data_IF_599623097490
#
_entry.id   IF_599623097490
#
_cell.length_a   1.000
_cell.length_b   1.000
_cell.length_c   1.000
_cell.angle_alpha   90.00
_cell.angle_beta   90.00
_cell.angle_gamma   90.00
#
_symmetry.space_group_name_H-M   'P 1'
#
loop_
_entity.id
_entity.type
_entity.pdbx_description
1 polymer ?
#
# COMPACT_ATOMS: atom_id res chain seq x y z
N UNK A 1 12.76 -22.92 21.71
CA UNK A 1 12.69 -21.65 21.58
C UNK A 1 11.74 -21.39 21.94
N UNK A 2 11.12 -20.48 22.50
CA UNK A 2 10.25 -20.14 22.42
C UNK A 2 9.98 -18.87 23.12
N UNK A 3 9.96 -17.48 22.07
CA UNK A 3 10.40 -16.38 22.41
C UNK A 3 8.93 -15.43 22.85
N UNK A 4 9.16 -15.19 24.40
CA UNK A 4 7.83 -14.93 24.77
C UNK A 4 8.00 -13.00 25.08
N UNK A 5 7.72 -12.27 24.22
CA UNK A 5 7.68 -10.92 24.11
C UNK A 5 6.68 -10.65 25.29
N UNK A 6 7.50 -10.52 26.64
CA UNK A 6 6.47 -9.84 27.70
C UNK A 6 6.29 -7.95 26.95
N UNK A 7 5.23 -7.70 26.64
CA UNK A 7 3.92 -6.47 26.39
C UNK A 7 5.36 -5.60 27.72
N UNK A 8 6.07 -4.98 27.67
CA UNK A 8 6.50 -3.44 28.95
C UNK A 8 5.07 -2.91 29.21
N UNK A 9 5.17 -2.90 30.55
CA UNK A 9 3.92 -2.26 30.89
C UNK A 9 3.81 -0.63 31.38
N UNK A 10 3.49 0.34 30.33
CA UNK A 10 3.44 1.49 29.87
C UNK A 10 2.73 2.72 31.10
N UNK A 11 2.98 2.06 31.99
CA UNK A 11 2.73 2.99 33.68
C UNK A 11 3.96 3.53 34.35
N UNK A 12 5.20 3.85 33.63
CA UNK A 12 6.12 4.68 34.39
C UNK A 12 6.46 5.99 33.34
N UNK A 13 5.84 6.81 33.22
CA UNK A 13 6.22 8.19 32.95
C UNK A 13 5.48 9.18 34.67
N UNK A 14 6.18 9.48 35.31
CA UNK A 14 5.93 10.18 35.96
C UNK A 14 7.08 11.48 35.56
N UNK A 15 6.48 12.26 35.00
CA UNK A 15 6.76 13.58 34.42
C UNK A 15 6.83 14.69 35.77
N UNK A 16 8.11 14.99 36.47
CA UNK A 16 8.44 16.40 37.56
C UNK A 16 7.98 17.18 36.89
N UNK A 17 6.95 17.37 37.69
CA UNK A 17 5.96 19.08 37.43
C UNK A 17 7.07 19.73 38.71
N UNK A 18 8.05 20.38 37.65
CA UNK A 18 8.98 21.69 38.04
C UNK A 18 8.01 22.41 38.38
N UNK A 19 7.88 23.49 39.31
CA UNK A 19 7.07 24.57 39.73
C UNK A 19 7.64 25.85 38.31
N UNK A 20 6.36 25.85 37.63
CA UNK A 20 6.67 26.99 36.77
C UNK A 20 5.76 28.00 36.64
N UNK A 21 6.25 28.95 37.37
CA UNK A 21 5.78 30.26 37.80
C UNK A 21 5.53 31.06 36.49
N UNK A 22 4.53 31.23 35.17
CA UNK A 22 5.13 31.85 34.11
C UNK A 22 3.67 31.29 32.80
N UNK A 23 2.75 32.15 32.94
CA UNK A 23 2.01 32.18 32.18
C UNK A 23 2.41 32.09 30.84
N UNK A 24 2.36 30.53 29.81
CA UNK A 24 3.10 30.49 29.07
C UNK A 24 2.13 31.21 28.04
N UNK A 25 2.63 31.79 27.07
CA UNK A 25 2.14 33.12 25.91
C UNK A 25 1.74 32.18 24.46
N UNK A 26 0.57 31.23 24.70
CA UNK A 26 -0.01 30.56 23.35
C UNK A 26 -0.09 31.61 22.37
N UNK A 27 0.43 32.07 20.78
CA UNK A 27 -0.14 32.43 20.04
C UNK A 27 -1.02 31.05 19.14
N UNK A 28 -2.57 30.89 19.50
CA UNK A 28 -3.71 29.98 18.91
C UNK A 28 -3.27 30.61 17.63
N UNK A 29 -3.03 29.44 16.81
CA UNK A 29 -3.03 28.96 15.50
C UNK A 29 -4.80 29.55 14.94
N UNK A 30 -4.70 30.61 14.33
CA UNK A 30 -6.25 30.59 13.54
C UNK A 30 -6.97 29.77 13.43
N UNK A 31 -8.53 30.35 14.06
CA UNK A 31 -9.31 28.94 13.99
C UNK A 31 -9.42 28.54 12.62
N UNK A 32 -9.71 26.98 12.09
CA UNK A 32 -10.11 26.78 10.83
C UNK A 32 -10.65 27.65 10.41
N UNK A 33 -10.73 27.99 8.98
CA UNK A 33 -11.89 28.98 8.20
C UNK A 33 -13.38 28.07 7.58
N UNK A 34 -14.09 28.88 8.76
CA UNK A 34 -15.55 27.76 8.55
C UNK A 34 -16.06 28.08 7.36
N UNK A 35 -16.62 26.54 6.45
CA UNK A 35 -16.99 26.61 5.05
C UNK A 35 -17.96 27.33 4.82
N UNK A 36 -17.88 27.93 3.49
CA UNK A 36 -18.86 29.21 3.20
C UNK A 36 -20.40 29.18 3.31
N UNK A 37 -20.95 30.10 4.48
CA UNK A 37 -22.24 30.39 4.22
C UNK A 37 -22.83 30.63 5.58
N UNK A 38 -21.81 30.25 6.75
CA UNK A 38 -22.92 29.73 7.88
C UNK A 38 -22.90 30.76 8.96
N UNK A 39 -21.77 31.74 8.88
CA UNK A 39 -22.06 33.01 10.01
C UNK A 39 -21.61 34.25 9.15
N UNK A 40 -22.55 35.36 8.51
CA UNK A 40 -22.30 36.99 8.03
C UNK A 40 -21.31 37.56 8.97
N UNK A 41 -20.43 36.76 9.46
CA UNK A 41 -18.84 38.03 9.72
C UNK A 41 -18.06 38.73 8.87
N UNK A 42 -17.66 39.57 9.06
CA UNK A 42 -17.37 40.49 8.08
C UNK A 42 -16.11 39.93 8.24
N UNK A 43 -15.12 40.02 6.80
CA UNK A 43 -13.75 39.52 6.67
C UNK A 43 -12.96 40.32 7.47
N UNK A 44 -12.33 39.60 8.65
CA UNK A 44 -11.14 40.08 9.52
C UNK A 44 -9.88 39.99 8.52
N UNK A 45 -9.56 41.30 7.77
CA UNK A 45 -7.73 40.59 7.50
C UNK A 45 -7.03 40.86 8.70
N UNK A 46 -6.12 39.35 8.48
CA UNK A 46 -5.32 38.71 10.33
C UNK A 46 -4.58 40.60 10.39
N UNK A 47 -5.01 41.17 11.45
CA UNK A 47 -4.69 42.23 12.22
C UNK A 47 -3.26 41.83 12.89
N UNK A 48 -1.88 41.95 12.75
CA UNK A 48 -1.28 41.30 13.59
C UNK A 48 -1.47 40.69 15.19
N UNK A 49 -1.13 39.42 15.26
CA UNK A 49 -1.26 38.87 16.43
C UNK A 49 -1.05 39.68 17.87
N UNK A 50 -2.47 40.41 17.69
CA UNK A 50 -2.23 40.86 19.77
C UNK A 50 -2.23 39.99 20.84
N UNK A 51 -1.15 39.90 21.24
CA UNK A 51 -0.89 38.98 22.50
C UNK A 51 -2.23 39.36 23.57
N UNK A 52 -3.05 38.50 23.33
CA UNK A 52 -4.62 38.73 24.90
C UNK A 52 -3.67 37.84 25.15
N UNK A 53 -3.82 38.65 26.47
CA UNK A 53 -3.30 38.19 27.82
C UNK A 53 -4.90 37.50 28.58
N UNK A 54 -4.88 36.48 29.09
CA UNK A 54 -5.92 36.05 29.63
C UNK A 54 -6.11 36.93 31.23
N UNK A 55 -7.76 37.37 31.59
CA UNK A 55 -7.61 38.36 32.65
C UNK A 55 -7.37 37.40 33.98
N UNK A 56 -6.84 37.63 34.96
CA UNK A 56 -6.02 37.30 36.41
C UNK A 56 -6.90 35.90 36.54
N UNK A 57 -8.19 35.75 36.60
CA UNK A 57 -9.17 34.44 37.23
C UNK A 57 -9.07 33.84 35.97
N UNK A 58 -8.38 33.40 34.80
CA UNK A 58 -8.40 32.94 33.86
C UNK A 58 -7.50 31.22 34.75
N UNK A 59 -7.86 30.46 35.07
CA UNK A 59 -7.90 28.55 35.26
C UNK A 59 -7.31 28.07 34.01
N UNK A 60 -6.22 27.49 33.63
CA UNK A 60 -6.09 26.89 33.00
C UNK A 60 -6.73 25.47 32.81
N UNK A 61 -8.24 25.45 32.16
CA UNK A 61 -8.81 23.84 31.80
C UNK A 61 -8.18 22.79 31.61
N UNK A 62 -8.63 21.73 31.62
CA UNK A 62 -8.24 20.63 30.43
C UNK A 62 -8.49 20.82 29.27
N UNK A 63 -7.41 20.79 28.31
CA UNK A 63 -7.45 21.14 27.02
C UNK A 63 -8.53 20.08 26.22
N UNK A 64 -9.20 20.75 25.54
CA UNK A 64 -9.92 19.65 24.77
C UNK A 64 -9.78 18.65 23.82
N UNK A 65 -10.29 17.81 23.86
CA UNK A 65 -9.83 16.31 23.42
C UNK A 65 -9.70 17.31 22.04
N UNK A 66 -8.59 16.57 21.34
CA UNK A 66 -7.90 17.07 19.67
C UNK A 66 -9.03 15.58 19.03
N UNK A 67 -9.60 16.40 18.10
CA UNK A 67 -10.49 15.28 17.16
C UNK A 67 -10.14 14.45 16.06
N UNK A 68 -8.86 15.07 16.22
CA UNK A 68 -8.14 14.82 14.77
C UNK A 68 -7.32 13.42 15.38
N UNK A 69 -7.19 12.62 16.42
CA UNK A 69 -6.17 11.78 16.88
C UNK A 69 -6.28 10.55 16.31
N UNK A 70 -5.68 9.42 15.82
CA UNK A 70 -6.08 8.87 15.25
C UNK A 70 -6.24 7.59 16.23
N UNK A 71 -7.39 7.26 16.45
CA UNK A 71 -7.99 6.31 17.10
C UNK A 71 -8.23 4.67 17.08
N UNK A 72 -6.97 4.39 18.10
CA UNK A 72 -6.85 2.80 17.76
C UNK A 72 -7.98 1.69 17.46
N UNK A 73 -8.40 1.69 16.40
CA UNK A 73 -9.72 0.26 16.72
C UNK A 73 -9.46 -0.97 17.28
N UNK A 74 -9.75 -1.25 18.37
CA UNK A 74 -9.54 -1.96 18.85
C UNK A 74 -10.33 -3.42 18.60
N UNK A 75 -10.48 -3.97 17.29
CA UNK A 75 -10.89 -5.06 16.79
C UNK A 75 -10.89 -6.18 17.93
N UNK A 76 -11.27 -6.24 18.73
CA UNK A 76 -11.21 -7.24 19.58
C UNK A 76 -10.91 -8.91 18.94
N UNK A 77 -10.37 -9.87 18.89
CA UNK A 77 -10.36 -10.65 17.67
C UNK A 77 -10.44 -10.57 16.02
N UNK A 78 -10.07 -10.02 15.78
CA UNK A 78 -9.84 -9.06 14.21
C UNK A 78 -8.64 -10.34 13.12
N UNK A 79 -8.25 -10.73 14.02
CA UNK A 79 -7.28 -11.73 13.90
C UNK A 79 -7.35 -13.37 13.45
N UNK A 80 -8.60 -13.62 14.32
CA UNK A 80 -9.33 -15.15 14.33
C UNK A 80 -10.28 -14.87 13.05
N UNK A 81 -10.99 -14.27 13.19
CA UNK A 81 -11.66 -13.69 11.24
C UNK A 81 -11.01 -14.13 10.27
N UNK A 82 -9.87 -12.99 10.10
CA UNK A 82 -9.07 -13.39 9.18
C UNK A 82 -8.68 -14.98 8.70
N UNK A 83 -8.17 -15.31 9.83
CA UNK A 83 -7.77 -17.25 9.78
C UNK A 83 -8.60 -17.43 9.39
N UNK A 84 -9.68 -17.68 9.83
CA UNK A 84 -10.99 -18.54 9.08
C UNK A 84 -11.26 -18.01 7.85
N UNK A 85 -11.30 -16.97 7.43
CA UNK A 85 -11.51 -16.46 6.28
C UNK A 85 -10.43 -17.40 4.97
N UNK A 86 -9.45 -17.69 5.30
CA UNK A 86 -7.97 -17.87 4.88
C UNK A 86 -8.01 -19.56 4.92
N UNK A 87 -8.57 -20.06 6.13
CA UNK A 87 -8.13 -21.30 6.29
C UNK A 87 -9.70 -22.17 5.38
N UNK A 88 -10.92 -21.77 5.56
CA UNK A 88 -12.14 -22.00 4.70
C UNK A 88 -12.76 -21.23 3.44
N UNK A 89 -11.85 -20.39 3.05
CA UNK A 89 -12.20 -19.66 1.56
C UNK A 89 -11.18 -19.94 0.82
N UNK A 90 -9.88 -19.03 1.42
CA UNK A 90 -8.72 -19.05 0.24
C UNK A 90 -8.26 -20.16 0.04
N UNK A 91 -7.62 -21.27 1.21
CA UNK A 91 -7.41 -22.68 1.05
C UNK A 91 -8.40 -23.30 -0.02
N UNK A 92 -9.20 -23.55 -0.15
CA UNK A 92 -10.37 -24.22 -0.78
C UNK A 92 -10.49 -23.85 -2.22
N UNK A 93 -10.38 -22.33 -2.08
CA UNK A 93 -10.70 -21.50 -3.52
C UNK A 93 -8.86 -22.11 -4.29
N UNK A 94 -8.36 -22.04 -3.87
CA UNK A 94 -6.23 -22.11 -4.21
C UNK A 94 -6.46 -23.94 -4.25
N UNK A 95 -7.02 -24.97 -3.90
CA UNK A 95 -7.12 -26.09 -4.17
C UNK A 95 -8.09 -26.38 -5.53
N UNK A 96 -9.13 -25.76 -5.74
CA UNK A 96 -10.03 -25.68 -6.57
C UNK A 96 -9.60 -25.32 -7.91
N UNK A 97 -8.51 -23.89 -7.60
CA UNK A 97 -7.91 -23.29 -9.18
C UNK A 97 -6.74 -24.38 -9.19
N UNK A 98 -6.07 -24.52 -8.37
CA UNK A 98 -5.38 -25.78 -9.08
C UNK A 98 -5.22 -27.02 -9.29
N UNK A 99 -6.70 -27.95 -8.95
CA UNK A 99 -6.93 -28.82 -10.02
C UNK A 99 -7.28 -28.38 -11.29
N UNK A 100 -8.18 -27.64 -11.22
CA UNK A 100 -8.77 -26.93 -12.54
C UNK A 100 -6.83 -26.42 -13.70
N UNK A 101 -5.99 -25.68 -13.12
CA UNK A 101 -4.71 -25.29 -13.85
C UNK A 101 -3.98 -26.93 -13.85
N UNK A 102 -4.10 -28.01 -13.27
CA UNK A 102 -3.40 -28.98 -13.48
C UNK A 102 -3.94 -29.91 -14.15
N UNK A 103 -5.29 -29.88 -14.69
CA UNK A 103 -6.44 -30.43 -15.53
C UNK A 103 -6.29 -30.57 -16.84
N UNK A 104 -5.26 -29.22 -17.07
CA UNK A 104 -4.92 -28.59 -18.77
C UNK A 104 -3.88 -29.93 -19.26
N UNK A 105 -3.69 -29.96 -20.74
CA UNK A 105 -2.96 -30.67 -21.61
C UNK A 105 -2.05 -29.80 -21.87
N UNK A 106 -1.00 -30.16 -22.20
CA UNK A 106 0.32 -29.20 -22.31
C UNK A 106 -0.12 -28.70 -24.26
N UNK A 107 -0.16 -26.89 -24.44
CA UNK A 107 0.19 -27.44 -25.94
C UNK A 107 1.26 -27.87 -26.48
N UNK A 108 0.66 -28.36 -27.48
CA UNK A 108 1.75 -29.23 -28.85
C UNK A 108 2.11 -28.06 -29.83
N UNK A 109 3.23 -28.70 -30.32
CA UNK A 109 3.95 -27.93 -31.54
C UNK A 109 3.06 -27.44 -32.06
N UNK A 110 2.29 -26.73 -32.45
CA UNK A 110 1.40 -26.74 -33.34
C UNK A 110 1.97 -25.97 -34.95
N UNK A 111 1.37 -26.09 -35.80
CA UNK A 111 1.87 -25.17 -37.56
C UNK A 111 1.88 -23.80 -36.67
N UNK A 112 3.37 -23.27 -37.78
CA UNK A 112 3.95 -22.43 -36.97
C UNK A 112 4.26 -21.51 -38.47
N UNK A 113 4.21 -20.42 -38.56
CA UNK A 113 4.80 -19.25 -39.73
C UNK A 113 5.68 -18.56 -39.23
N UNK A 114 6.33 -18.12 -39.93
CA UNK A 114 7.82 -17.58 -39.25
C UNK A 114 7.36 -15.90 -40.09
N UNK A 115 6.96 -15.55 -39.14
CA UNK A 115 6.62 -13.91 -39.32
C UNK A 115 8.10 -12.99 -39.43
N UNK A 116 8.22 -12.17 -39.57
CA UNK A 116 9.84 -11.26 -39.74
C UNK A 116 10.01 -10.41 -38.68
N UNK A 117 8.61 -10.11 -37.63
CA UNK A 117 8.51 -9.42 -36.09
C UNK A 117 8.79 -10.66 -35.26
N UNK A 118 8.49 -11.79 -35.42
CA UNK A 118 8.74 -13.03 -34.31
C UNK A 118 10.49 -13.38 -34.72
N UNK A 119 10.89 -14.29 -33.27
CA UNK A 119 12.17 -14.67 -33.44
C UNK A 119 13.17 -13.90 -33.91
N UNK A 120 13.40 -12.85 -33.89
CA UNK A 120 14.27 -11.68 -34.64
C UNK A 120 15.74 -11.89 -33.51
N UNK A 121 16.95 -12.33 -34.00
CA UNK A 121 17.96 -12.12 -33.77
C UNK A 121 18.98 -11.35 -34.42
N UNK A 122 19.16 -10.15 -33.39
CA UNK A 122 20.24 -9.27 -33.65
C UNK A 122 21.72 -9.56 -33.73
N UNK A 123 22.01 -10.29 -32.16
CA UNK A 123 22.91 -10.80 -31.71
C UNK A 123 22.67 -12.16 -31.41
N UNK A 124 23.72 -12.54 -31.49
CA UNK A 124 23.69 -14.36 -30.41
C UNK A 124 23.43 -13.54 -28.73
N UNK A 125 22.89 -14.88 -27.64
CA UNK A 125 22.80 -15.12 -26.43
C UNK A 125 23.87 -15.14 -26.00
N UNK A 126 24.32 -14.26 -24.39
CA UNK A 126 25.47 -14.74 -23.85
C UNK A 126 25.71 -15.64 -22.91
N UNK A 127 25.02 -16.69 -23.62
CA UNK A 127 24.21 -18.34 -22.66
C UNK A 127 24.47 -19.01 -23.61
N UNK A 128 24.45 -20.18 -23.03
CA UNK A 128 24.63 -22.03 -24.02
C UNK A 128 25.57 -21.48 -25.59
N UNK A 129 24.78 -22.33 -26.51
CA UNK A 129 24.69 -21.60 -27.70
C UNK A 129 24.58 -20.35 -28.32
N UNK A 130 23.94 -19.89 -27.90
CA UNK A 130 23.74 -18.31 -28.23
C UNK A 130 22.43 -17.75 -29.55
N UNK A 131 21.75 -19.15 -29.61
CA UNK A 131 20.97 -19.73 -30.62
C UNK A 131 19.09 -20.06 -29.58
N UNK A 132 19.14 -20.58 -28.51
CA UNK A 132 17.96 -20.53 -27.94
C UNK A 132 17.96 -19.83 -26.42
N UNK A 133 16.12 -19.22 -26.40
CA UNK A 133 16.43 -17.85 -25.83
C UNK A 133 16.61 -18.68 -23.91
N UNK A 134 16.49 -17.78 -22.74
CA UNK A 134 16.95 -18.65 -21.42
C UNK A 134 15.87 -18.95 -21.21
N UNK A 135 14.82 -19.20 -21.42
CA UNK A 135 13.85 -19.92 -21.25
C UNK A 135 13.22 -20.68 -22.68
N UNK A 136 14.32 -21.66 -23.10
CA UNK A 136 13.86 -22.25 -24.44
C UNK A 136 13.30 -23.39 -23.93
N UNK A 137 11.61 -24.00 -24.74
CA UNK A 137 11.07 -25.18 -24.39
C UNK A 137 11.02 -25.45 -25.58
N UNK A 138 11.57 -26.81 -26.30
CA UNK A 138 11.60 -27.32 -27.59
C UNK A 138 10.42 -27.99 -28.03
N UNK A 139 9.43 -27.78 -27.04
CA UNK A 139 8.45 -28.54 -27.49
C UNK A 139 6.47 -28.11 -27.55
N UNK A 140 7.03 -26.23 -27.57
CA UNK A 140 6.47 -25.13 -27.83
C UNK A 140 6.93 -24.12 -28.59
N UNK A 141 8.29 -23.78 -28.41
CA UNK A 141 9.19 -22.75 -29.10
C UNK A 141 9.84 -22.82 -30.18
N UNK A 142 9.66 -22.53 -31.41
CA UNK A 142 10.01 -22.63 -32.94
C UNK A 142 11.63 -22.02 -32.81
N UNK A 143 12.28 -22.23 -33.17
CA UNK A 143 13.67 -21.31 -33.67
C UNK A 143 13.41 -20.59 -34.77
N UNK A 144 14.17 -19.65 -35.48
CA UNK A 144 14.06 -19.39 -36.72
C UNK A 144 14.14 -19.99 -37.77
N UNK A 145 13.84 -20.53 -38.75
CA UNK A 145 13.79 -21.06 -40.34
C UNK A 145 13.37 -22.64 -39.88
N UNK A 146 12.76 -22.96 -38.33
CA UNK A 146 11.36 -23.81 -38.14
C UNK A 146 10.68 -24.31 -38.46
N UNK A 147 9.93 -22.68 -38.85
CA UNK A 147 8.61 -22.35 -39.66
C UNK A 147 8.63 -21.93 -41.09
N UNK A 148 7.15 -22.66 -41.37
CA UNK A 148 6.62 -22.13 -42.68
C UNK A 148 6.65 -20.54 -42.79
N UNK A 149 7.23 -19.63 -44.01
CA UNK A 149 7.03 -18.22 -43.89
C UNK A 149 4.86 -17.81 -44.31
N UNK A 150 4.80 -16.70 -43.99
CA UNK A 150 3.37 -16.69 -43.92
C UNK A 150 2.91 -16.55 -45.77
N UNK A 151 1.58 -16.64 -46.11
CA UNK A 151 1.22 -16.65 -47.40
C UNK A 151 1.75 -15.16 -47.98
N UNK A 152 2.49 -14.90 -49.03
CA UNK A 152 2.16 -13.77 -49.50
C UNK A 152 0.89 -12.96 -49.79
N UNK A 153 -0.01 -12.40 -49.09
CA UNK A 153 -0.89 -11.41 -49.24
C UNK A 153 -0.70 -10.44 -50.66
N UNK A 154 -0.65 -11.30 -51.63
CA UNK A 154 -0.76 -10.25 -52.68
C UNK A 154 -1.66 -9.69 -53.02
N UNK A 155 -2.03 -8.38 -52.49
CA UNK A 155 -3.29 -7.31 -52.90
C UNK A 155 -2.92 -6.87 -54.21
#
# INVERSE_FOLDING_TARGET
>A
MLIRVKCLDHNLVKFYLGKINGCRTYSLCCPPRPPPGQCGCPYQVPGGCRRIVPPANCRPGPIAANPCRPQHHHGKDTWKKYKYIALFICFPLIIVQGLHAFGNEVPHKGVCRDYEYMRIRTKRFPWGTGYKSFFHNDHVNHLPGDCEPPPLDCD
#
